data_IF_155796077935
#
_entry.id   IF_155796077935
#
_cell.length_a   1.000
_cell.length_b   1.000
_cell.length_c   1.000
_cell.angle_alpha   90.00
_cell.angle_beta   90.00
_cell.angle_gamma   90.00
#
_symmetry.space_group_name_H-M   'P 1'
#
loop_
_entity.id
_entity.type
_entity.pdbx_description
1 polymer ?
#
# COMPACT_ATOMS: atom_id res chain seq x y z
N UNK A 1 11.78 -2.19 -12.73
CA UNK A 1 11.39 -0.94 -12.06
C UNK A 1 10.69 -0.69 -10.98
N UNK A 2 11.57 0.27 -10.21
CA UNK A 2 11.72 0.13 -8.93
C UNK A 2 10.42 1.13 -8.02
N UNK A 3 9.80 0.51 -7.00
CA UNK A 3 8.47 0.97 -6.12
C UNK A 3 8.96 2.17 -5.16
N UNK A 4 10.12 2.72 -5.74
CA UNK A 4 10.65 4.08 -5.86
C UNK A 4 9.70 5.18 -6.53
N UNK A 5 9.69 4.75 -7.58
CA UNK A 5 8.88 5.59 -8.38
C UNK A 5 7.34 6.18 -7.62
N UNK A 6 6.50 5.57 -6.78
CA UNK A 6 5.51 6.07 -6.42
C UNK A 6 5.40 7.03 -4.96
N UNK A 7 6.75 6.94 -4.62
CA UNK A 7 6.73 7.68 -3.67
C UNK A 7 7.26 9.46 -3.49
N UNK A 8 5.68 9.84 -3.18
CA UNK A 8 5.47 11.00 -2.77
C UNK A 8 3.82 11.62 -4.17
N UNK A 9 3.55 10.48 -4.45
CA UNK A 9 2.49 10.20 -4.88
C UNK A 9 1.60 10.83 -4.11
N UNK A 10 0.14 11.23 -4.63
CA UNK A 10 -1.03 10.81 -3.57
C UNK A 10 -1.52 10.01 -3.92
N UNK A 11 -2.31 9.20 -3.30
CA UNK A 11 -2.93 8.38 -3.85
C UNK A 11 -4.77 8.80 -3.89
N UNK A 12 -5.73 8.00 -4.35
CA UNK A 12 -6.57 8.38 -5.06
C UNK A 12 -7.74 8.07 -3.30
N UNK A 13 -8.25 9.27 -3.48
CA UNK A 13 -9.49 8.81 -2.11
C UNK A 13 -8.58 9.81 -0.98
N UNK A 14 -7.51 10.36 -0.79
CA UNK A 14 -6.80 10.90 0.39
C UNK A 14 -6.48 12.60 -0.29
N UNK A 15 -6.07 13.59 0.71
CA UNK A 15 -6.23 14.62 0.63
C UNK A 15 -4.71 14.91 0.24
N UNK A 16 -4.07 16.34 -1.06
CA UNK A 16 -2.47 16.55 -1.21
C UNK A 16 -1.87 16.62 -0.21
N UNK A 17 -2.53 17.02 1.08
CA UNK A 17 -1.57 16.41 1.86
C UNK A 17 -0.71 15.21 2.70
N UNK A 18 -1.29 13.82 2.39
CA UNK A 18 -0.43 12.62 2.53
C UNK A 18 -0.38 12.08 1.18
N UNK A 19 0.80 11.59 1.22
CA UNK A 19 1.85 11.18 0.06
C UNK A 19 2.02 9.29 0.64
N UNK A 20 2.55 8.73 -0.82
CA UNK A 20 3.39 7.21 -0.31
C UNK A 20 4.45 8.11 -0.02
N UNK A 21 5.25 7.44 1.31
CA UNK A 21 6.28 7.83 2.00
C UNK A 21 6.90 6.70 1.59
N UNK A 22 6.90 5.38 1.96
CA UNK A 22 7.29 3.95 1.36
C UNK A 22 6.04 2.92 0.77
N UNK A 23 7.04 2.12 -0.10
CA UNK A 23 6.51 1.36 -0.48
C UNK A 23 7.51 -0.42 -0.50
N UNK A 24 6.59 -0.97 -0.46
CA UNK A 24 7.24 -2.48 0.08
C UNK A 24 6.56 -4.07 -0.25
N UNK A 25 7.66 -4.54 -1.13
CA UNK A 25 7.02 -5.91 -1.11
C UNK A 25 6.80 -6.30 0.29
N UNK A 26 5.55 -6.74 0.74
CA UNK A 26 5.42 -7.59 1.77
C UNK A 26 5.28 -9.69 1.46
N UNK A 27 5.55 -10.00 2.13
CA UNK A 27 5.99 -11.18 1.91
C UNK A 27 5.98 -11.89 3.44
N UNK A 28 5.43 -11.73 4.25
CA UNK A 28 5.33 -12.97 5.50
C UNK A 28 4.52 -14.38 5.56
N UNK A 29 5.50 -14.42 5.40
CA UNK A 29 5.22 -16.34 5.92
C UNK A 29 5.00 -16.70 6.88
N UNK A 30 4.04 -16.72 7.89
CA UNK A 30 3.61 -16.47 9.25
C UNK A 30 2.82 -17.95 9.02
N UNK A 31 3.37 -19.44 9.31
CA UNK A 31 2.56 -20.43 9.53
C UNK A 31 1.34 -20.87 10.39
N UNK A 32 1.20 -19.83 11.46
CA UNK A 32 0.25 -19.82 12.25
C UNK A 32 -0.74 -18.27 12.51
N UNK A 33 -0.28 -17.72 11.38
CA UNK A 33 -1.50 -16.47 11.20
C UNK A 33 -2.01 -16.43 9.86
N UNK A 34 -3.30 -17.09 9.76
CA UNK A 34 -4.29 -16.48 8.50
C UNK A 34 -4.63 -15.03 8.71
N UNK A 35 -3.77 -14.38 8.31
CA UNK A 35 -4.06 -12.67 8.01
C UNK A 35 -4.72 -12.30 6.73
N UNK A 36 -5.91 -11.82 6.68
CA UNK A 36 -6.49 -11.25 5.54
C UNK A 36 -6.43 -9.81 5.63
N UNK A 37 -6.37 -8.84 4.73
CA UNK A 37 -6.74 -7.64 4.64
C UNK A 37 -7.24 -7.56 3.22
N UNK A 38 -7.37 -6.66 3.00
CA UNK A 38 -8.47 -5.99 1.64
C UNK A 38 -7.84 -4.88 0.96
N UNK A 39 -7.23 -5.24 -0.25
CA UNK A 39 -6.86 -4.24 -1.27
C UNK A 39 -7.68 -2.90 -1.04
N UNK A 40 -6.71 -1.68 -0.99
CA UNK A 40 -7.10 -0.45 -0.37
C UNK A 40 -8.10 0.03 -1.93
N UNK A 41 -6.91 -0.33 -2.91
CA UNK A 41 -7.53 -0.28 -4.52
C UNK A 41 -8.90 -0.71 -5.12
N UNK A 42 -8.92 -1.75 -5.17
CA UNK A 42 -9.54 -2.54 -5.98
C UNK A 42 -10.85 -3.98 -4.78
N UNK A 43 -10.57 -3.75 -3.49
CA UNK A 43 -11.05 -3.91 -2.49
C UNK A 43 -11.59 -5.70 -2.54
N UNK A 44 -10.11 -6.31 -3.01
CA UNK A 44 -9.84 -7.57 -3.34
C UNK A 44 -9.71 -8.42 -1.64
N UNK A 45 -9.71 -9.38 -1.46
CA UNK A 45 -9.64 -10.43 -0.42
C UNK A 45 -7.88 -10.50 -0.29
N UNK A 46 -6.91 -10.07 -0.02
CA UNK A 46 -5.49 -10.24 0.11
C UNK A 46 -5.10 -11.16 1.19
N UNK A 47 -4.41 -12.18 1.31
CA UNK A 47 -3.93 -13.17 2.32
C UNK A 47 -2.43 -12.33 1.97
N UNK A 48 -2.72 -12.36 3.78
CA UNK A 48 -1.54 -11.44 3.31
C UNK A 48 -0.08 -12.34 3.87
N UNK A 49 -0.16 -13.69 3.28
CA UNK A 49 1.15 -14.39 3.75
C UNK A 49 1.51 -14.77 2.14
N UNK A 50 0.55 -14.31 1.14
CA UNK A 50 1.11 -14.63 -0.42
C UNK A 50 1.98 -13.04 -0.27
N UNK A 51 2.32 -12.80 -1.73
CA UNK A 51 3.16 -11.68 -2.51
C UNK A 51 2.30 -10.58 -2.51
N UNK A 52 2.36 -9.64 -1.71
CA UNK A 52 1.36 -8.36 -1.32
C UNK A 52 2.46 -7.15 -1.46
N UNK A 53 1.93 -5.79 -1.52
CA UNK A 53 2.49 -4.52 -1.47
C UNK A 53 2.38 -3.81 -0.12
N UNK A 54 3.28 -3.92 0.61
CA UNK A 54 2.39 -2.45 1.53
C UNK A 54 3.04 -1.46 1.56
N UNK A 55 2.28 -0.14 1.52
CA UNK A 55 1.88 1.04 1.01
C UNK A 55 2.09 1.67 2.69
N UNK A 56 2.86 3.11 2.83
CA UNK A 56 3.16 3.55 4.19
C UNK A 56 2.84 5.28 3.44
N UNK A 57 1.44 5.92 4.04
CA UNK A 57 1.30 6.94 3.54
C UNK A 57 1.86 7.56 4.33
N UNK A 58 2.19 9.00 4.54
CA UNK A 58 2.53 9.92 4.97
C UNK A 58 1.94 11.21 5.16
N UNK A 59 1.32 11.70 6.18
CA UNK A 59 0.65 13.13 6.11
C UNK A 59 2.30 14.02 6.49
N UNK A 60 1.92 15.18 5.89
CA UNK A 60 3.06 16.24 6.06
C UNK A 60 2.84 17.00 7.37
N UNK A 61 1.77 16.49 8.32
CA UNK A 61 2.00 16.65 10.25
C UNK A 61 1.77 15.89 10.97
N UNK A 62 1.34 14.94 10.34
CA UNK A 62 1.43 13.56 11.29
C UNK A 62 2.34 12.77 11.43
N UNK A 63 2.57 12.06 13.03
CA UNK A 63 3.54 11.09 13.18
C UNK A 63 3.58 9.80 13.75
N UNK A 64 2.23 9.39 12.56
CA UNK A 64 1.61 8.12 12.19
C UNK A 64 1.47 7.63 10.85
N UNK A 65 2.55 6.91 9.99
CA UNK A 65 1.98 6.77 8.88
C UNK A 65 1.24 5.40 8.71
N UNK A 66 -0.21 5.82 7.55
CA UNK A 66 -1.14 4.70 7.67
C UNK A 66 -0.36 3.38 6.78
N UNK A 67 -0.89 2.53 6.69
CA UNK A 67 -0.53 1.29 6.14
C UNK A 67 -1.61 0.64 4.70
N UNK A 68 -1.30 0.50 3.82
CA UNK A 68 -2.57 0.19 2.94
C UNK A 68 -1.72 -1.41 2.55
N UNK A 69 -2.40 -2.03 2.42
CA UNK A 69 -2.34 -3.33 1.49
C UNK A 69 -3.00 -3.73 0.14
N UNK A 70 -2.11 -3.36 -1.06
CA UNK A 70 -2.39 -3.62 -2.05
C UNK A 70 -2.46 -5.13 -2.73
N UNK A 71 -3.01 -5.14 -3.76
CA UNK A 71 -2.73 -6.51 -4.79
C UNK A 71 -1.48 -6.67 -5.64
N UNK A 72 -0.67 -5.51 -5.96
CA UNK A 72 0.37 -5.48 -6.74
C UNK A 72 0.54 -4.40 -6.93
N UNK A 73 1.50 -4.43 -8.47
CA UNK A 73 1.84 -3.18 -8.73
C UNK A 73 0.91 -2.63 -10.13
N UNK A 74 -0.25 -3.35 -9.80
CA UNK A 74 -0.86 -2.78 -11.31
C UNK A 74 -2.38 -1.83 -9.99
N UNK A 75 -2.52 -2.54 -9.34
CA UNK A 75 -3.53 -1.99 -8.30
C UNK A 75 -2.96 -0.02 -7.37
N UNK A 76 -1.25 -0.96 -7.44
CA UNK A 76 -0.90 0.28 -7.13
C UNK A 76 -0.53 1.49 -8.09
N UNK A 77 -0.57 1.38 -9.32
CA UNK A 77 -0.34 2.49 -10.36
C UNK A 77 -1.90 3.18 -10.26
N UNK A 78 -3.04 2.03 -10.87
CA UNK A 78 -4.26 2.81 -10.73
C UNK A 78 -4.73 3.71 -9.72
N UNK A 79 -4.07 3.64 -8.65
CA UNK A 79 -3.77 3.98 -7.02
C UNK A 79 -3.93 5.08 -6.94
N UNK A 80 -2.31 5.43 -7.62
CA UNK A 80 -1.66 6.66 -7.62
C UNK A 80 -1.39 7.49 -8.87
N UNK A 81 -1.67 7.40 -10.36
CA UNK A 81 -1.92 7.69 -11.66
C UNK A 81 -3.12 8.29 -11.80
N UNK A 82 -4.98 7.91 -11.31
CA UNK A 82 -6.10 8.50 -11.41
C UNK A 82 -6.08 9.11 -12.66
#
# INVERSE_FOLDING_TARGET
>A
MGLSKYVGRTPRGYDSNTTVERVASHHRWDVDVERRGDCSNCGTELELREKHLLVTLGERQGRGGERHYLCGQLCLDEWTDG
#
